data_IF_908527447216
#
_entry.id   IF_908527447216
#
_cell.length_a   1.000
_cell.length_b   1.000
_cell.length_c   1.000
_cell.angle_alpha   90.00
_cell.angle_beta   90.00
_cell.angle_gamma   90.00
#
_symmetry.space_group_name_H-M   'P 1'
#
loop_
_entity.id
_entity.type
_entity.pdbx_description
1 polymer ?
#
# COMPACT_ATOMS: atom_id res chain seq x y z
N UNK A 1 15.94 5.97 -19.81
CA UNK A 1 15.70 7.06 -20.77
C UNK A 1 14.16 7.54 -20.20
N UNK A 2 14.05 8.36 -19.01
CA UNK A 2 13.09 8.66 -18.75
C UNK A 2 12.75 10.00 -19.79
N UNK A 3 11.27 8.93 -20.56
CA UNK A 3 10.61 10.34 -20.86
C UNK A 3 9.80 10.95 -20.15
N UNK A 4 9.74 12.75 -20.51
CA UNK A 4 9.11 13.82 -19.68
C UNK A 4 7.66 13.45 -19.65
N UNK A 5 7.02 13.48 -18.52
CA UNK A 5 5.72 13.32 -18.08
C UNK A 5 5.05 14.42 -18.65
N UNK A 6 4.45 14.32 -19.91
CA UNK A 6 3.69 15.31 -20.44
C UNK A 6 2.21 15.68 -19.93
N UNK A 7 1.51 16.02 -19.70
CA UNK A 7 0.48 16.53 -19.09
C UNK A 7 -0.45 16.73 -20.25
N UNK A 8 -1.65 15.97 -20.35
CA UNK A 8 -2.70 16.39 -21.45
C UNK A 8 -3.60 16.95 -20.86
N UNK A 9 -4.24 17.91 -21.31
CA UNK A 9 -5.55 18.48 -20.83
C UNK A 9 -6.90 17.58 -21.10
N UNK A 10 -7.40 17.19 -20.67
CA UNK A 10 -8.45 15.76 -20.31
C UNK A 10 -9.79 17.00 -20.78
N UNK A 11 -10.29 17.02 -22.04
CA UNK A 11 -11.81 17.48 -22.45
C UNK A 11 -12.74 16.35 -22.11
N UNK A 12 -13.40 15.72 -22.14
CA UNK A 12 -14.24 14.46 -22.24
C UNK A 12 -13.67 13.09 -21.96
N UNK A 13 -13.26 12.40 -21.06
CA UNK A 13 -12.40 11.08 -21.22
C UNK A 13 -13.39 10.01 -21.55
N UNK A 14 -12.97 8.99 -22.02
CA UNK A 14 -13.36 7.22 -22.02
C UNK A 14 -14.00 7.09 -20.74
N UNK A 15 -15.23 6.46 -20.70
CA UNK A 15 -16.12 5.85 -19.76
C UNK A 15 -15.01 4.64 -19.26
N UNK A 16 -14.74 3.66 -20.02
CA UNK A 16 -13.69 2.38 -19.26
C UNK A 16 -12.05 2.88 -19.42
N UNK A 17 -11.65 2.31 -18.43
CA UNK A 17 -10.17 2.65 -18.67
C UNK A 17 -9.20 1.29 -18.36
N UNK A 18 -8.33 0.97 -18.35
CA UNK A 18 -7.11 -0.09 -18.02
C UNK A 18 -7.07 0.07 -16.97
N UNK A 19 -7.54 -1.15 -15.98
CA UNK A 19 -6.61 -1.86 -14.65
C UNK A 19 -5.57 -2.17 -14.45
N UNK A 20 -5.39 -2.03 -13.75
CA UNK A 20 -3.96 -1.95 -12.88
C UNK A 20 -3.06 -0.88 -13.33
N UNK A 21 -3.28 0.50 -12.68
CA UNK A 21 -2.81 1.46 -13.43
C UNK A 21 -3.00 2.53 -12.20
N UNK A 22 -2.27 3.38 -11.99
CA UNK A 22 -1.75 4.48 -11.26
C UNK A 22 -1.78 6.04 -12.44
N UNK A 23 -2.45 6.66 -12.22
CA UNK A 23 -3.05 7.99 -13.17
C UNK A 23 -2.47 9.10 -11.79
N UNK A 24 -1.02 10.01 -12.12
CA UNK A 24 -1.05 11.10 -10.99
C UNK A 24 -1.76 12.33 -12.35
N UNK A 25 -2.94 13.26 -11.64
CA UNK A 25 -3.41 14.24 -11.77
C UNK A 25 -2.56 15.54 -11.09
N UNK A 26 -2.97 16.84 -11.43
CA UNK A 26 -3.18 18.07 -10.79
C UNK A 26 -4.13 18.74 -11.14
N UNK A 27 -4.43 19.74 -10.66
CA UNK A 27 -5.56 20.72 -10.33
C UNK A 27 -4.34 21.79 -10.16
N UNK A 28 -4.20 22.60 -11.08
CA UNK A 28 -3.00 23.70 -10.81
C UNK A 28 -4.19 24.90 -10.11
N UNK A 29 -5.48 25.15 -10.60
CA UNK A 29 -5.96 26.73 -10.13
C UNK A 29 -6.40 26.13 -8.51
N UNK A 30 -5.89 25.19 -8.22
CA UNK A 30 -6.11 24.93 -6.63
C UNK A 30 -4.75 24.58 -5.76
N UNK A 31 -3.89 24.58 -6.61
CA UNK A 31 -2.35 24.07 -5.93
C UNK A 31 -2.73 22.45 -5.12
N UNK A 32 -3.42 21.47 -6.04
CA UNK A 32 -4.10 20.45 -5.45
C UNK A 32 -3.11 19.27 -6.53
N UNK A 33 -2.41 18.37 -6.36
CA UNK A 33 -1.83 17.17 -7.10
C UNK A 33 -2.41 16.13 -6.07
N UNK A 34 -2.85 15.17 -7.08
CA UNK A 34 -3.46 13.62 -6.36
C UNK A 34 -3.34 12.39 -7.64
N UNK A 35 -3.67 11.47 -7.09
CA UNK A 35 -3.08 10.12 -7.94
C UNK A 35 -4.51 9.37 -7.69
N UNK A 36 -4.86 8.78 -8.54
CA UNK A 36 -5.75 7.33 -9.06
C UNK A 36 -4.91 6.44 -8.83
N UNK A 37 -5.50 5.39 -8.13
CA UNK A 37 -5.07 4.37 -8.57
C UNK A 37 -6.61 3.10 -8.52
N UNK A 38 -6.04 2.06 -9.68
CA UNK A 38 -7.37 0.76 -9.88
C UNK A 38 -6.50 -0.14 -10.21
N UNK A 39 -7.26 -1.11 -9.62
CA UNK A 39 -6.63 -2.81 -9.46
C UNK A 39 -7.38 -3.60 -9.79
N UNK A 40 -7.29 -4.34 -10.21
CA UNK A 40 -8.14 -5.46 -10.99
C UNK A 40 -6.97 -6.99 -11.09
N UNK A 41 -6.52 -7.22 -11.90
CA UNK A 41 -5.92 -8.76 -11.80
C UNK A 41 -4.59 -8.25 -11.21
N UNK A 42 -4.36 -7.35 -10.70
CA UNK A 42 -3.05 -7.55 -9.81
C UNK A 42 -3.57 -7.94 -8.50
N UNK A 43 -4.34 -7.00 -8.11
CA UNK A 43 -4.78 -7.48 -6.52
C UNK A 43 -5.41 -8.95 -6.40
N UNK A 44 -6.35 -9.09 -7.33
CA UNK A 44 -6.87 -10.60 -7.44
C UNK A 44 -6.25 -11.73 -7.47
N UNK A 45 -4.50 -11.15 -8.28
CA UNK A 45 -3.87 -12.52 -7.85
C UNK A 45 -3.25 -12.96 -6.47
N UNK A 46 -3.27 -11.30 -6.22
CA UNK A 46 -2.61 -10.85 -4.15
C UNK A 46 -3.38 -11.87 -3.31
N UNK A 47 -4.90 -11.53 -3.67
CA UNK A 47 -5.63 -11.79 -2.31
C UNK A 47 -6.55 -13.53 -2.81
N UNK A 48 -6.48 -13.83 -3.69
CA UNK A 48 -7.38 -15.24 -4.33
C UNK A 48 -6.17 -15.94 -4.47
N UNK A 49 -4.41 -15.84 -3.95
CA UNK A 49 -3.67 -16.84 -3.59
C UNK A 49 -3.56 -17.33 -2.07
N UNK A 50 -4.05 -16.79 -1.56
CA UNK A 50 -4.54 -17.07 -0.22
C UNK A 50 -5.81 -16.82 0.37
N UNK A 51 -6.11 -18.00 1.34
CA UNK A 51 -7.41 -18.01 1.99
C UNK A 51 -7.80 -16.96 2.92
N UNK A 52 -8.13 -15.82 2.99
CA UNK A 52 -8.21 -15.22 3.70
C UNK A 52 -9.83 -14.57 3.95
N UNK A 53 -10.45 -14.30 4.89
CA UNK A 53 -11.55 -14.41 5.42
C UNK A 53 -11.83 -12.80 5.25
N UNK A 54 -13.10 -12.51 4.50
CA UNK A 54 -13.38 -11.20 3.60
C UNK A 54 -12.88 -9.92 4.39
N UNK A 55 -13.19 -9.65 5.82
CA UNK A 55 -12.91 -8.35 6.20
C UNK A 55 -11.74 -8.15 6.19
N UNK A 56 -10.60 -9.20 6.21
CA UNK A 56 -9.27 -9.49 6.21
C UNK A 56 -8.42 -9.04 4.86
N UNK A 57 -9.12 -9.89 3.52
CA UNK A 57 -8.77 -9.54 2.43
C UNK A 57 -9.34 -8.17 2.18
N UNK A 58 -10.17 -7.37 2.36
CA UNK A 58 -11.21 -5.83 2.61
C UNK A 58 -9.60 -5.24 2.75
N UNK A 59 -9.31 -5.19 4.16
CA UNK A 59 -8.17 -4.38 4.56
C UNK A 59 -6.94 -4.79 4.31
N UNK A 60 -6.56 -5.40 3.40
CA UNK A 60 -4.98 -5.90 3.04
C UNK A 60 -5.14 -4.68 1.57
N UNK A 61 -6.72 -5.35 1.14
CA UNK A 61 -6.68 -4.60 -0.32
C UNK A 61 -6.45 -3.18 -0.44
N UNK A 62 -7.03 -2.55 0.52
CA UNK A 62 -7.00 -1.11 1.16
C UNK A 62 -5.21 -0.91 1.43
N UNK A 63 -4.33 -1.50 2.02
CA UNK A 63 -2.88 -1.26 2.01
C UNK A 63 -2.32 -1.53 0.78
N UNK A 64 -2.85 -2.86 0.16
CA UNK A 64 -2.21 -2.41 -1.34
C UNK A 64 -2.30 -1.04 -2.22
N UNK A 65 -3.49 -0.81 -2.32
CA UNK A 65 -3.67 0.32 -2.88
C UNK A 65 -3.11 1.65 -2.51
N UNK A 66 -3.03 1.90 -0.70
CA UNK A 66 -2.31 2.82 -0.32
C UNK A 66 -0.90 2.84 -0.48
N UNK A 67 -0.45 1.75 -0.65
CA UNK A 67 1.26 1.59 -0.62
C UNK A 67 1.34 1.91 -2.38
N UNK A 68 0.64 0.98 -3.20
CA UNK A 68 0.87 1.61 -4.38
C UNK A 68 0.56 3.16 -4.75
N UNK A 69 -0.37 4.13 -4.37
CA UNK A 69 -0.79 5.33 -4.32
C UNK A 69 0.82 6.05 -3.84
N UNK A 70 1.47 5.60 -2.93
CA UNK A 70 2.54 5.92 -2.33
C UNK A 70 3.81 6.03 -2.76
N UNK A 71 3.71 4.73 -3.06
CA UNK A 71 5.30 3.94 -3.67
C UNK A 71 5.70 4.36 -5.01
N UNK A 72 4.37 4.64 -6.20
CA UNK A 72 4.72 5.86 -7.15
C UNK A 72 5.11 7.20 -6.68
N UNK A 73 5.17 7.50 -6.00
CA UNK A 73 4.98 9.21 -5.66
C UNK A 73 6.73 9.25 -5.71
N UNK A 74 7.56 8.01 -5.41
CA UNK A 74 9.03 8.52 -5.26
C UNK A 74 9.28 8.62 -6.45
N UNK A 75 10.33 9.72 -6.79
CA UNK A 75 11.29 9.93 -7.62
C UNK A 75 12.66 8.96 -8.56
N UNK A 76 12.70 7.90 -7.54
CA UNK A 76 14.25 7.05 -7.51
C UNK A 76 13.61 5.67 -7.64
N UNK A 77 14.50 5.00 -8.32
CA UNK A 77 14.24 3.57 -7.91
C UNK A 77 14.26 2.80 -6.68
N UNK A 78 13.63 2.03 -5.94
CA UNK A 78 13.70 1.74 -4.74
C UNK A 78 12.69 0.82 -3.94
N UNK A 79 12.27 0.22 -3.03
CA UNK A 79 11.11 -0.04 -2.39
C UNK A 79 10.54 0.96 -1.33
N UNK A 80 9.08 0.85 -1.55
CA UNK A 80 8.61 1.30 -0.02
C UNK A 80 7.43 0.14 0.42
N UNK A 81 7.68 0.19 1.35
CA UNK A 81 7.42 -0.81 2.67
C UNK A 81 6.43 -0.10 3.46
N UNK A 82 4.55 -0.80 3.43
CA UNK A 82 3.91 -0.27 4.67
C UNK A 82 3.77 -1.57 5.50
N UNK A 83 4.19 -1.78 6.43
CA UNK A 83 4.00 -2.61 7.38
C UNK A 83 2.91 -1.49 8.75
N UNK A 84 2.01 -2.85 9.22
CA UNK A 84 1.45 -2.56 10.14
C UNK A 84 1.99 -3.85 11.38
N UNK A 85 1.93 -3.02 12.66
CA UNK A 85 2.29 -3.81 13.87
C UNK A 85 1.17 -3.85 14.99
N UNK A 86 0.13 -4.57 15.31
CA UNK A 86 -1.20 -4.39 16.28
C UNK A 86 -1.47 -5.38 16.96
N UNK A 87 -2.07 -4.92 17.74
CA UNK A 87 -2.79 -6.10 19.13
C UNK A 87 -4.24 -6.74 18.53
N UNK A 88 -4.93 -6.64 17.23
CA UNK A 88 -5.99 -6.79 17.12
C UNK A 88 -6.34 -7.97 16.01
N UNK A 89 -7.02 -8.19 15.94
CA UNK A 89 -7.58 -9.84 14.85
C UNK A 89 -6.45 -9.80 13.92
N UNK A 90 -5.91 -8.87 13.15
CA UNK A 90 -5.39 -8.70 12.16
C UNK A 90 -4.19 -8.01 12.58
N UNK A 91 -3.11 -8.78 13.15
CA UNK A 91 -1.99 -8.73 13.95
C UNK A 91 -0.58 -7.93 13.22
N UNK A 92 -0.90 -7.95 11.84
CA UNK A 92 0.24 -7.63 10.60
C UNK A 92 -0.15 -7.42 9.11
N UNK A 93 0.01 -6.35 8.40
CA UNK A 93 -0.15 -6.59 7.25
C UNK A 93 1.45 -5.81 6.28
N UNK A 94 1.62 -6.61 5.64
CA UNK A 94 2.72 -6.14 4.95
C UNK A 94 2.54 -5.97 3.79
N UNK A 95 3.22 -4.89 2.82
CA UNK A 95 2.68 -4.52 1.11
C UNK A 95 4.29 -3.87 1.16
N UNK A 96 5.23 -4.69 0.09
CA UNK A 96 5.79 -3.63 -0.33
C UNK A 96 5.70 -3.58 -2.24
N UNK A 97 5.95 -2.29 -2.40
CA UNK A 97 6.43 -1.89 -3.73
C UNK A 97 7.47 -1.54 -4.01
N UNK A 98 7.74 -1.97 -5.56
CA UNK A 98 9.26 -1.68 -6.31
C UNK A 98 9.18 -1.23 -7.38
N UNK A 99 9.71 0.00 -7.63
CA UNK A 99 9.42 0.99 -8.59
C UNK A 99 10.34 -0.14 -9.52
N UNK A 100 9.57 0.35 -10.79
CA UNK A 100 8.51 1.06 -10.96
C UNK A 100 7.36 0.99 -10.83
N UNK A 101 6.50 -0.55 -10.66
CA UNK A 101 5.36 -0.66 -10.72
C UNK A 101 5.17 -1.92 -10.04
N UNK A 102 6.00 -2.89 -9.26
CA UNK A 102 5.97 -4.23 -8.93
C UNK A 102 5.07 -4.34 -7.21
N UNK A 103 4.04 -4.96 -6.93
CA UNK A 103 3.65 -5.12 -5.68
C UNK A 103 3.56 -6.50 -5.23
N UNK A 104 3.86 -6.76 -3.76
CA UNK A 104 3.51 -7.91 -3.28
C UNK A 104 2.52 -7.57 -1.66
N UNK A 105 2.36 -8.36 -1.30
CA UNK A 105 1.24 -8.36 -0.21
C UNK A 105 1.43 -9.53 0.90
N UNK A 106 1.16 -9.64 1.93
CA UNK A 106 0.72 -10.48 3.12
C UNK A 106 0.20 -9.87 4.00
N UNK A 107 -1.07 -10.88 4.92
CA UNK A 107 -1.39 -10.36 6.43
C UNK A 107 -1.32 -11.58 7.28
N UNK A 108 -0.74 -11.56 8.25
CA UNK A 108 -1.05 -12.24 9.47
C UNK A 108 -2.05 -11.89 10.33
N UNK A 109 -3.05 -12.95 10.72
CA UNK A 109 -4.09 -12.37 11.81
C UNK A 109 -4.44 -13.89 12.58
N UNK A 110 -4.92 -13.21 13.30
CA UNK A 110 -5.67 -14.51 14.72
C UNK A 110 -6.90 -15.06 13.91
N UNK A 111 -7.43 -16.36 13.42
CA UNK A 111 -8.07 -17.03 12.73
C UNK A 111 -9.59 -16.92 13.43
N UNK A 112 -9.49 -17.26 14.73
CA UNK A 112 -10.28 -17.55 16.05
C UNK A 112 -10.83 -15.84 16.30
N UNK A 113 -10.28 -15.21 16.26
CA UNK A 113 -10.38 -13.60 17.04
C UNK A 113 -11.02 -12.59 15.26
N UNK A 114 -10.71 -12.89 14.32
CA UNK A 114 -11.24 -12.92 12.93
C UNK A 114 -13.11 -13.25 12.92
N UNK A 115 -13.02 -14.57 13.23
CA UNK A 115 -14.20 -15.33 13.00
C UNK A 115 -14.73 -14.75 14.20
N UNK A 116 -14.73 -14.25 15.54
CA UNK A 116 -15.53 -14.01 16.72
C UNK A 116 -15.97 -12.10 16.72
N UNK A 117 -15.02 -11.49 15.35
CA UNK A 117 -15.26 -10.25 15.13
C UNK A 117 -16.43 -10.19 13.79
N UNK A 118 -16.20 -11.11 12.97
CA UNK A 118 -17.15 -11.55 12.17
C UNK A 118 -18.44 -11.69 12.68
N UNK A 119 -18.78 -12.76 13.94
CA UNK A 119 -19.93 -13.19 14.15
C UNK A 119 -20.75 -11.48 15.32
N UNK A 120 -19.81 -11.03 15.73
CA UNK A 120 -20.45 -9.59 16.96
C UNK A 120 -20.43 -8.81 15.58
N UNK A 121 -20.33 -8.88 14.16
CA UNK A 121 -20.27 -7.66 13.20
C UNK A 121 -19.62 -6.42 14.05
N UNK A 122 -18.19 -7.18 14.31
CA UNK A 122 -17.39 -5.78 14.77
C UNK A 122 -16.15 -5.75 13.68
N UNK A 123 -16.21 -6.27 12.23
CA UNK A 123 -15.06 -6.64 11.86
C UNK A 123 -14.82 -5.39 10.87
N UNK A 124 -15.28 -4.12 11.32
CA UNK A 124 -14.50 -2.77 10.79
C UNK A 124 -13.17 -2.76 10.85
N UNK A 125 -12.28 -2.15 9.57
CA UNK A 125 -11.11 -2.15 9.68
C UNK A 125 -10.24 -1.44 10.92
N UNK A 126 -10.72 -0.59 11.81
CA UNK A 126 -10.34 0.10 13.04
C UNK A 126 -10.12 -1.01 13.73
N UNK A 127 -11.20 -1.64 14.02
CA UNK A 127 -11.03 -2.96 15.15
C UNK A 127 -10.40 -4.24 14.54
N UNK A 128 -10.31 -4.11 13.44
CA UNK A 128 -9.36 -5.50 12.84
C UNK A 128 -8.01 -5.29 13.31
N UNK A 129 -7.39 -3.80 13.17
CA UNK A 129 -6.75 -3.32 13.36
C UNK A 129 -6.34 -3.28 14.90
N UNK A 130 -6.99 -2.66 15.58
CA UNK A 130 -6.57 -2.34 17.09
C UNK A 130 -5.95 -1.37 17.02
N UNK A 131 -5.04 -1.48 18.09
CA UNK A 131 -4.08 -0.69 18.85
C UNK A 131 -2.38 -0.97 18.70
N UNK A 132 -1.72 -0.08 18.02
CA UNK A 132 -0.45 -0.78 17.66
C UNK A 132 0.56 0.51 16.87
N UNK A 133 1.08 0.14 15.52
CA UNK A 133 1.73 1.42 14.67
C UNK A 133 1.74 1.10 13.03
N UNK A 134 1.21 1.87 12.40
CA UNK A 134 2.08 1.70 10.92
C UNK A 134 3.03 2.39 10.72
N UNK A 135 4.09 1.55 9.88
CA UNK A 135 5.58 2.10 9.35
C UNK A 135 4.98 2.20 8.26
N UNK A 136 5.69 3.15 7.39
CA UNK A 136 6.50 3.65 6.11
C UNK A 136 7.73 3.52 5.87
N UNK A 137 8.16 2.95 5.07
CA UNK A 137 9.32 2.79 4.94
C UNK A 137 10.14 2.58 3.38
N UNK A 138 11.47 4.15 3.53
CA UNK A 138 11.91 4.20 2.25
C UNK A 138 13.00 3.46 1.97
N UNK A 139 13.13 2.75 0.93
CA UNK A 139 14.27 1.71 0.88
C UNK A 139 14.78 1.74 -0.56
N UNK A 140 16.21 2.62 -0.25
CA UNK A 140 16.81 2.84 -1.48
C UNK A 140 18.04 1.95 -2.27
N UNK A 141 18.34 1.04 -1.56
CA UNK A 141 19.19 0.23 -1.48
C UNK A 141 20.35 0.00 -0.44
N UNK A 142 21.15 -0.53 -0.35
CA UNK A 142 22.49 -0.92 0.52
C UNK A 142 23.32 0.35 0.66
N UNK A 143 23.30 1.65 -0.14
CA UNK A 143 24.30 2.23 0.37
C UNK A 143 23.71 3.54 0.55
N UNK A 144 22.26 3.76 0.91
CA UNK A 144 21.42 4.65 1.26
C UNK A 144 20.81 4.64 2.30
N UNK A 145 20.66 5.22 3.27
CA UNK A 145 20.49 5.54 4.80
C UNK A 145 18.78 5.18 4.60
N UNK A 146 17.69 4.21 5.15
CA UNK A 146 16.36 3.70 4.77
C UNK A 146 16.01 4.92 5.91
N UNK A 147 14.90 5.61 5.46
CA UNK A 147 13.49 6.81 5.77
C UNK A 147 12.72 5.84 6.19
N UNK A 148 11.89 6.08 7.49
CA UNK A 148 11.36 5.43 7.85
C UNK A 148 10.41 6.73 8.58
N UNK A 149 9.16 6.44 8.41
CA UNK A 149 7.95 7.39 9.15
C UNK A 149 6.76 6.28 10.03
N UNK A 150 6.64 7.02 11.34
CA UNK A 150 6.02 5.67 12.33
C UNK A 150 4.65 6.47 12.45
N UNK A 151 3.43 5.72 12.65
CA UNK A 151 2.21 6.74 12.92
C UNK A 151 1.58 5.55 14.03
N UNK A 152 1.17 6.00 14.85
CA UNK A 152 0.05 5.25 16.13
C UNK A 152 -1.50 4.68 15.37
N UNK A 153 -1.67 3.63 15.71
CA UNK A 153 -2.93 3.03 15.12
C UNK A 153 -3.98 2.65 16.15
N UNK A 154 -4.81 3.71 16.51
CA UNK A 154 -5.66 3.72 17.91
C UNK A 154 -6.84 3.08 17.57
N UNK A 155 -7.00 2.48 16.71
CA UNK A 155 -8.30 1.89 16.53
C UNK A 155 -8.91 2.33 15.24
N UNK A 156 -8.15 3.09 14.75
CA UNK A 156 -8.60 3.80 13.50
C UNK A 156 -7.86 3.18 12.13
N UNK A 157 -8.81 3.42 11.02
CA UNK A 157 -8.75 2.49 9.86
C UNK A 157 -7.29 3.24 8.98
N UNK A 158 -6.84 2.52 7.79
CA UNK A 158 -5.86 3.22 7.02
C UNK A 158 -5.71 4.45 6.36
N UNK A 159 -7.18 5.07 6.23
CA UNK A 159 -7.23 6.45 5.70
C UNK A 159 -6.63 7.25 6.56
N UNK A 160 -6.97 6.93 8.25
CA UNK A 160 -6.93 8.16 8.84
C UNK A 160 -5.51 8.29 9.19
N UNK A 161 -4.78 6.80 8.93
CA UNK A 161 -3.04 6.11 9.80
C UNK A 161 -2.51 7.16 8.71
N UNK A 162 -3.18 7.39 7.48
CA UNK A 162 -2.59 7.90 6.41
C UNK A 162 -2.42 9.64 6.36
N UNK A 163 -3.28 9.97 6.60
CA UNK A 163 -3.56 11.44 6.92
C UNK A 163 -2.96 11.88 8.33
N UNK A 164 -2.79 10.68 9.27
CA UNK A 164 -2.09 10.92 10.64
C UNK A 164 -0.23 11.24 9.87
N UNK A 165 0.21 10.32 9.25
CA UNK A 165 1.66 9.97 8.93
C UNK A 165 1.90 11.30 7.93
N UNK A 166 0.78 12.05 6.89
CA UNK A 166 1.49 13.38 5.95
C UNK A 166 1.33 14.30 7.07
N UNK A 167 0.35 14.69 7.81
CA UNK A 167 0.34 15.57 9.05
C UNK A 167 1.80 15.53 9.88
N UNK A 168 1.99 14.31 10.36
CA UNK A 168 3.24 14.76 11.56
C UNK A 168 4.45 14.48 10.69
N UNK A 169 4.77 13.45 9.95
CA UNK A 169 6.20 13.28 8.76
C UNK A 169 6.30 14.11 8.09
N UNK A 170 5.47 14.27 7.07
CA UNK A 170 5.72 15.30 5.98
C UNK A 170 5.16 16.58 5.43
N UNK A 171 4.00 17.14 6.57
CA UNK A 171 3.40 18.48 6.71
C UNK A 171 3.14 18.89 5.72
N UNK A 172 1.99 17.81 5.12
CA UNK A 172 1.45 18.04 3.28
C UNK A 172 -0.09 17.84 3.94
N UNK A 173 -0.83 18.95 4.06
CA UNK A 173 -2.23 18.03 3.71
C UNK A 173 -2.71 17.48 2.70
N UNK A 174 -3.58 16.10 3.29
CA UNK A 174 -3.60 14.85 2.38
C UNK A 174 -4.82 14.44 3.11
N UNK A 175 -5.75 13.80 1.59
CA UNK A 175 -6.75 13.30 1.36
C UNK A 175 -6.59 11.94 1.24
N UNK A 176 -7.27 10.71 1.71
CA UNK A 176 -7.15 9.52 0.94
C UNK A 176 -8.56 8.96 0.66
N UNK A 177 -8.88 8.02 -0.08
CA UNK A 177 -10.49 7.44 0.01
C UNK A 177 -9.93 5.79 -0.77
N UNK A 178 -9.90 4.62 0.11
CA UNK A 178 -9.79 3.87 -0.25
C UNK A 178 -11.01 2.98 -0.56
N UNK A 179 -11.16 1.64 -1.15
CA UNK A 179 -12.23 0.80 -2.00
C UNK A 179 -11.58 -0.35 -2.34
N UNK A 180 -12.49 -1.47 -1.61
CA UNK A 180 -12.20 -2.68 -1.93
C UNK A 180 -13.31 -3.64 -1.65
N UNK A 181 -13.43 -4.54 -2.90
CA UNK A 181 -14.85 -5.28 -3.30
C UNK A 181 -14.86 -6.49 -4.10
N UNK A 182 -15.28 -7.26 -3.87
CA UNK A 182 -15.32 -8.77 -4.62
C UNK A 182 -16.62 -8.50 -5.68
N UNK A 183 -16.07 -8.21 -7.14
CA UNK A 183 -16.49 -8.13 -8.11
C UNK A 183 -17.59 -9.74 -8.48
N UNK A 184 -18.58 -9.53 -8.74
CA UNK A 184 -19.17 -11.09 -9.71
C UNK A 184 -19.24 -11.17 -10.85
N UNK A 185 -18.67 -11.90 -11.77
CA UNK A 185 -18.79 -11.82 -13.12
C UNK A 185 -20.16 -13.28 -13.48
N UNK A 186 -20.67 -13.05 -14.30
CA UNK A 186 -21.24 -14.27 -15.21
C UNK A 186 -19.91 -14.50 -16.32
N UNK A 187 -19.64 -15.86 -16.22
CA UNK A 187 -19.05 -17.01 -16.70
C UNK A 187 -19.45 -17.93 -17.70
N UNK A 188 -18.89 -18.33 -18.61
CA UNK A 188 -19.86 -19.96 -18.99
C UNK A 188 -19.67 -21.27 -18.31
N UNK A 189 -18.60 -21.11 -16.98
CA UNK A 189 -18.82 -21.76 -16.37
C UNK A 189 -18.98 -21.65 -14.70
N UNK A 190 -20.08 -20.50 -14.53
CA UNK A 190 -20.57 -19.79 -13.16
C UNK A 190 -20.01 -18.40 -13.15
N UNK A 191 -20.82 -17.99 -11.85
CA UNK A 191 -19.86 -16.88 -11.51
C UNK A 191 -18.73 -17.32 -10.83
N UNK A 192 -17.90 -16.05 -11.41
CA UNK A 192 -16.54 -16.07 -11.05
C UNK A 192 -16.55 -14.81 -10.00
N UNK A 193 -15.95 -14.94 -8.81
CA UNK A 193 -15.66 -14.16 -7.60
C UNK A 193 -13.84 -13.50 -8.39
N UNK A 194 -13.78 -11.99 -8.77
CA UNK A 194 -12.77 -11.06 -8.55
C UNK A 194 -12.83 -10.13 -7.68
N UNK A 195 -11.49 -10.07 -7.32
CA UNK A 195 -11.12 -8.66 -6.33
C UNK A 195 -10.77 -7.42 -7.28
N UNK A 196 -11.52 -6.54 -6.76
CA UNK A 196 -11.16 -5.08 -7.18
C UNK A 196 -10.75 -4.18 -6.05
N UNK A 197 -9.96 -3.41 -6.20
CA UNK A 197 -9.56 -2.09 -5.37
C UNK A 197 -9.06 -0.65 -6.37
N UNK A 198 -9.63 0.16 -5.53
CA UNK A 198 -9.36 1.61 -5.54
C UNK A 198 -8.91 2.69 -5.04
N UNK A 199 -8.62 3.44 -5.18
CA UNK A 199 -8.13 4.62 -4.38
C UNK A 199 -7.35 6.08 -4.85
N UNK A 200 -8.39 7.32 -4.26
CA UNK A 200 -7.78 8.56 -4.80
C UNK A 200 -7.21 9.15 -3.53
N UNK A 201 -5.90 9.96 -3.71
CA UNK A 201 -4.98 10.53 -2.70
C UNK A 201 -4.89 11.68 -3.64
N UNK A 202 -5.10 12.81 -2.78
CA UNK A 202 -5.22 14.62 -3.15
C UNK A 202 -4.26 15.28 -1.75
N UNK A 203 -3.55 15.56 -2.33
CA UNK A 203 -2.11 16.49 -1.84
C UNK A 203 -2.28 17.92 -1.87
N UNK A 204 -2.32 19.01 -1.14
CA UNK A 204 -2.16 20.28 -1.41
C UNK A 204 -1.14 20.58 -1.05
N UNK A 205 -0.56 21.27 -2.42
CA UNK A 205 1.11 21.76 -2.40
C UNK A 205 1.08 22.83 -3.25
N UNK A 206 1.00 24.17 -2.21
CA UNK A 206 0.58 25.67 -2.31
C UNK A 206 1.76 25.70 -3.24
N UNK A 207 2.15 26.70 -3.83
CA UNK A 207 3.37 27.65 -4.55
C UNK A 207 3.80 28.72 -3.95
N UNK A 208 2.88 29.77 -3.37
CA UNK A 208 3.65 30.73 -2.20
C UNK A 208 3.27 30.16 -0.81
N UNK A 209 4.64 30.72 -0.06
CA UNK A 209 4.97 30.33 1.23
C UNK A 209 3.56 31.02 2.04
N UNK A 210 3.10 31.79 1.68
CA UNK A 210 1.79 32.28 2.41
C UNK A 210 0.72 31.42 2.95
N UNK A 211 0.45 30.75 1.50
CA UNK A 211 -0.67 29.26 1.94
C UNK A 211 0.00 28.16 1.90
N UNK A 212 1.45 28.02 2.32
CA UNK A 212 1.68 27.16 2.74
C UNK A 212 2.05 27.11 4.12
N UNK A 213 1.14 28.01 5.06
CA UNK A 213 1.13 27.97 6.21
C UNK A 213 0.13 26.70 6.58
N UNK A 214 0.71 25.90 7.94
CA UNK A 214 -0.19 25.15 8.22
C UNK A 214 -0.03 25.62 10.01
N UNK A 215 -1.46 25.02 10.75
CA UNK A 215 -1.48 25.33 12.07
C UNK A 215 -0.55 25.07 12.73
N UNK A 216 -0.23 25.57 14.20
CA UNK A 216 0.77 24.84 14.56
C UNK A 216 0.39 23.66 15.36
N UNK A 217 1.27 23.17 15.33
CA UNK A 217 1.55 21.68 15.77
C UNK A 217 0.86 21.82 17.99
N UNK A 218 0.34 20.80 17.68
CA UNK A 218 -0.18 21.16 19.69
C UNK A 218 1.15 21.73 20.42
N UNK A 219 0.34 22.67 21.30
CA UNK A 219 1.78 23.33 21.57
C UNK A 219 2.36 22.51 22.85
N UNK A 220 2.00 21.17 23.13
CA UNK A 220 2.73 20.07 24.22
C UNK A 220 3.11 20.69 25.76
N UNK A 221 3.92 20.92 25.67
CA UNK A 221 4.64 21.53 27.13
C UNK A 221 4.97 22.77 27.34
N UNK A 222 4.11 23.72 26.13
CA UNK A 222 3.60 25.06 25.98
C UNK A 222 3.03 25.53 27.64
N UNK A 223 3.05 26.58 28.48
CA UNK A 223 2.78 27.35 29.30
C UNK A 223 1.03 27.11 29.16
N UNK A 224 0.31 27.00 30.30
CA UNK A 224 -0.82 26.42 30.54
C UNK A 224 -1.31 28.50 29.77
N UNK A 225 -2.35 28.03 29.12
CA UNK A 225 -3.39 29.22 28.53
C UNK A 225 -2.59 29.93 26.96
N UNK A 226 -1.76 29.13 26.81
CA UNK A 226 -1.41 28.78 25.37
C UNK A 226 -2.64 28.74 24.40
N UNK A 227 -3.26 29.44 23.73
CA UNK A 227 -3.65 29.12 22.71
C UNK A 227 -3.02 28.62 21.30
N UNK A 228 -3.16 27.47 20.84
CA UNK A 228 -2.60 27.39 19.54
C UNK A 228 -2.84 28.82 18.15
N UNK A 229 -1.77 29.04 17.45
CA UNK A 229 -2.11 30.02 16.70
C UNK A 229 -3.36 28.88 15.41
N UNK A 230 -4.47 29.15 15.74
CA UNK A 230 -5.36 28.22 14.48
C UNK A 230 -5.37 29.29 13.42
N UNK A 231 -4.63 28.61 12.24
CA UNK A 231 -4.66 29.34 11.34
C UNK A 231 -6.03 28.64 10.06
N UNK A 232 -7.07 29.52 9.22
CA UNK A 232 -8.13 29.08 8.68
C UNK A 232 -7.36 28.04 7.83
N UNK A 233 -7.69 26.87 7.27
CA UNK A 233 -7.61 26.00 6.31
C UNK A 233 -7.79 26.72 4.81
N UNK A 234 -7.11 26.46 4.17
CA UNK A 234 -6.90 27.34 2.89
C UNK A 234 -8.19 26.97 1.83
N UNK A 235 -9.01 27.81 1.29
CA UNK A 235 -10.23 27.40 0.81
C UNK A 235 -10.04 26.66 -0.38
N UNK A 236 -9.21 26.76 -1.53
CA UNK A 236 -8.75 25.57 -1.97
C UNK A 236 -8.28 24.13 -1.65
N UNK A 237 -8.04 23.84 -0.62
CA UNK A 237 -7.92 22.65 0.40
C UNK A 237 -9.38 22.29 0.90
N UNK A 238 -9.97 22.80 1.40
CA UNK A 238 -11.12 22.77 1.78
C UNK A 238 -12.48 22.35 0.92
N UNK A 239 -12.31 22.77 -0.41
CA UNK A 239 -13.33 22.46 -1.36
C UNK A 239 -12.69 21.03 -2.08
N UNK A 240 -10.99 21.15 -2.15
CA UNK A 240 -10.50 19.93 -3.08
C UNK A 240 -10.94 18.58 -2.58
N UNK A 241 -10.32 18.74 -0.77
CA UNK A 241 -11.09 17.31 -0.05
C UNK A 241 -12.40 17.00 0.17
N UNK A 242 -12.75 18.46 0.41
CA UNK A 242 -14.30 18.15 0.03
C UNK A 242 -14.63 17.15 -1.27
N UNK A 243 -14.76 17.89 -2.27
CA UNK A 243 -14.91 17.14 -3.50
C UNK A 243 -14.35 15.03 -3.52
N UNK A 244 -12.90 15.07 -3.01
CA UNK A 244 -12.69 13.74 -2.93
C UNK A 244 -13.20 13.23 -1.77
N UNK A 245 -14.41 13.86 -0.83
CA UNK A 245 -14.99 13.01 -0.39
C UNK A 245 -16.40 13.01 -0.50
N UNK A 246 -17.03 13.29 -1.49
CA UNK A 246 -18.10 12.77 -1.84
C UNK A 246 -17.81 11.64 -3.16
N UNK A 247 -16.77 11.16 -3.67
CA UNK A 247 -16.69 9.87 -3.93
C UNK A 247 -16.90 8.78 -3.32
N UNK A 248 -17.86 7.92 -3.95
CA UNK A 248 -18.12 6.54 -3.30
C UNK A 248 -17.24 5.70 -3.45
N UNK A 249 -17.42 4.47 -3.35
CA UNK A 249 -16.62 3.21 -3.14
C UNK A 249 -16.94 2.50 -4.27
N UNK A 250 -17.90 2.68 -5.37
CA UNK A 250 -18.45 1.85 -6.26
C UNK A 250 -17.80 3.05 -7.32
N UNK A 251 -17.78 4.40 -7.31
CA UNK A 251 -16.76 5.15 -8.25
C UNK A 251 -15.57 4.79 -8.06
N UNK A 252 -14.75 4.46 -7.30
CA UNK A 252 -13.23 3.78 -7.12
C UNK A 252 -13.29 2.55 -7.64
N UNK A 253 -13.49 1.65 -7.55
CA UNK A 253 -13.72 0.09 -8.07
C UNK A 253 -14.65 -0.20 -9.61
N UNK A 254 -15.68 0.18 -9.76
CA UNK A 254 -16.40 0.02 -10.88
C UNK A 254 -15.34 0.05 -12.69
N UNK A 255 -15.39 -0.84 -13.27
CA UNK A 255 -14.93 -0.38 -14.34
C UNK A 255 -15.13 -0.21 -15.69
N UNK A 256 -16.60 0.40 -15.61
CA UNK A 256 -17.06 1.63 -16.09
C UNK A 256 -17.08 3.00 -16.25
N UNK A 257 -16.27 3.15 -14.90
CA UNK A 257 -15.57 4.10 -14.98
C UNK A 257 -13.62 4.49 -15.37
N UNK A 258 -13.18 5.26 -15.79
CA UNK A 258 -11.82 5.27 -15.91
C UNK A 258 -11.75 6.22 -14.71
N UNK A 259 -9.42 6.08 -14.67
CA UNK A 259 -9.54 6.83 -13.28
C UNK A 259 -9.48 8.59 -14.66
N UNK A 260 -9.67 8.44 -15.29
CA UNK A 260 -9.33 10.06 -15.81
C UNK A 260 -10.87 10.41 -15.88
N UNK A 261 -11.93 9.29 -16.07
CA UNK A 261 -13.18 10.06 -15.96
C UNK A 261 -13.33 10.15 -14.54
N UNK A 262 -12.62 10.08 -13.28
CA UNK A 262 -13.73 10.49 -12.13
C UNK A 262 -12.92 11.32 -11.78
N UNK A 263 -11.38 11.92 -12.28
CA UNK A 263 -10.70 13.00 -12.30
C UNK A 263 -11.21 14.05 -12.98
N UNK A 264 -11.92 13.84 -14.29
CA UNK A 264 -12.92 14.85 -14.71
C UNK A 264 -14.04 15.33 -13.77
N UNK A 265 -14.56 14.16 -13.80
CA UNK A 265 -16.08 14.56 -12.87
C UNK A 265 -15.68 15.62 -11.55
N UNK A 266 -15.03 15.17 -11.05
CA UNK A 266 -14.26 15.65 -9.93
C UNK A 266 -13.94 16.83 -9.68
N UNK A 267 -13.49 17.45 -11.10
CA UNK A 267 -12.51 18.69 -10.90
C UNK A 267 -12.53 19.43 -12.38
N UNK A 268 -13.78 19.34 -13.37
CA UNK A 268 -13.55 19.58 -14.74
C UNK A 268 -14.12 21.00 -14.51
N UNK A 269 -14.54 21.82 -13.40
CA UNK A 269 -14.55 23.00 -12.92
C UNK A 269 -13.23 23.90 -13.15
N UNK A 270 -12.29 23.84 -12.10
CA UNK A 270 -10.64 23.60 -12.08
C UNK A 270 -10.00 23.61 -13.38
N UNK A 271 -10.33 22.95 -13.91
CA UNK A 271 -9.32 22.30 -15.25
C UNK A 271 -8.29 21.27 -14.62
N UNK A 272 -9.08 19.97 -14.96
CA UNK A 272 -7.81 19.37 -14.17
C UNK A 272 -7.01 18.65 -15.27
N UNK A 273 -5.74 18.19 -14.89
CA UNK A 273 -4.67 17.67 -16.18
C UNK A 273 -4.01 16.25 -15.41
N UNK A 274 -4.12 14.89 -16.50
CA UNK A 274 -3.82 13.83 -16.26
C UNK A 274 -2.17 13.99 -16.50
N UNK A 275 -1.66 13.20 -15.88
CA UNK A 275 -0.47 12.44 -16.67
C UNK A 275 -0.28 11.26 -17.28
N UNK A 276 0.62 10.80 -17.76
CA UNK A 276 0.40 9.37 -18.30
C UNK A 276 0.40 8.17 -17.31
N UNK A 277 -0.44 7.67 -17.39
CA UNK A 277 -0.80 6.50 -16.55
C UNK A 277 0.38 5.26 -16.61
N UNK A 278 0.81 4.89 -15.32
CA UNK A 278 2.16 4.12 -15.16
C UNK A 278 1.04 2.93 -15.04
N UNK A 279 2.10 1.64 -15.11
CA UNK A 279 1.23 -0.15 -15.12
C UNK A 279 1.93 -0.38 -13.48
N UNK A 280 0.79 -0.89 -12.96
CA UNK A 280 1.25 -2.32 -11.73
C UNK A 280 1.14 -3.68 -12.09
N UNK A 281 2.32 -4.38 -11.76
CA UNK A 281 1.69 -5.48 -11.75
C UNK A 281 1.86 -6.29 -10.20
N UNK A 282 1.12 -7.57 -9.89
CA UNK A 282 1.82 -8.31 -8.44
C UNK A 282 2.88 -9.19 -9.34
N UNK A 283 3.96 -8.85 -8.04
CA UNK A 283 5.30 -9.55 -8.84
C UNK A 283 6.19 -10.20 -7.08
N UNK A 284 5.74 -11.65 -7.02
CA UNK A 284 6.66 -12.14 -5.87
C UNK A 284 8.28 -12.11 -6.39
N UNK A 285 8.79 -11.71 -5.58
CA UNK A 285 11.14 -12.09 -5.57
C UNK A 285 10.83 -12.95 -4.58
N UNK A 286 10.35 -14.25 -4.68
CA UNK A 286 10.69 -15.65 -4.26
C UNK A 286 11.10 -15.93 -5.45
N UNK A 287 12.47 -16.95 -5.22
CA UNK A 287 12.74 -18.03 -6.44
C UNK A 287 12.87 -19.33 -4.97
N UNK A 288 13.10 -20.19 -6.16
CA UNK A 288 13.92 -21.34 -5.25
C UNK A 288 15.40 -20.62 -4.89
N UNK A 289 16.27 -20.53 -5.47
CA UNK A 289 17.64 -20.26 -5.70
C UNK A 289 17.19 -19.16 -3.96
N UNK A 290 16.61 -18.23 -4.11
CA UNK A 290 16.41 -16.92 -3.22
C UNK A 290 16.32 -17.77 -1.83
N UNK A 291 15.27 -19.01 -1.77
CA UNK A 291 14.80 -19.70 -0.59
C UNK A 291 16.70 -20.61 0.05
N UNK A 292 17.03 -20.97 -0.95
CA UNK A 292 17.58 -22.34 -0.57
C UNK A 292 18.97 -21.25 -0.47
N UNK A 293 19.76 -20.06 -1.38
CA UNK A 293 20.29 -19.20 0.12
C UNK A 293 19.90 -18.59 0.80
N UNK A 294 18.59 -18.27 1.41
CA UNK A 294 18.23 -18.17 2.83
C UNK A 294 18.34 -19.31 3.50
N UNK A 295 18.20 -20.88 3.71
CA UNK A 295 18.57 -21.66 4.11
C UNK A 295 19.33 -22.05 4.22
N UNK A 296 20.89 -21.66 3.61
CA UNK A 296 22.20 -22.21 3.50
C UNK A 296 22.14 -21.40 4.50
N UNK A 297 21.67 -19.99 5.04
CA UNK A 297 22.42 -18.86 5.92
C UNK A 297 22.14 -19.75 7.43
N UNK A 298 21.12 -21.18 7.50
CA UNK A 298 21.23 -21.27 8.61
C UNK A 298 22.01 -21.87 9.21
N UNK A 299 22.70 -22.81 10.38
CA UNK A 299 23.12 -23.77 11.00
C UNK A 299 22.88 -24.99 10.37
N UNK A 300 24.07 -25.91 10.66
CA UNK A 300 23.40 -27.15 10.34
C UNK A 300 22.03 -27.96 10.94
N UNK A 301 22.48 -27.51 12.27
CA UNK A 301 21.24 -27.92 13.18
C UNK A 301 20.09 -27.38 13.16
N UNK A 302 19.75 -25.80 12.66
CA UNK A 302 18.60 -25.46 12.80
C UNK A 302 17.83 -25.68 11.63
N UNK A 303 18.72 -26.13 10.25
CA UNK A 303 18.18 -27.27 8.82
C UNK A 303 17.86 -28.28 9.31
N UNK A 304 18.35 -29.10 10.43
CA UNK A 304 18.20 -30.42 11.02
C UNK A 304 17.06 -30.63 11.75
N UNK A 305 16.81 -29.56 12.59
CA UNK A 305 15.13 -28.79 13.08
C UNK A 305 13.97 -28.87 12.40
N UNK A 306 14.76 -28.23 11.13
CA UNK A 306 13.49 -27.34 10.13
C UNK A 306 12.79 -28.93 9.33
N UNK A 307 14.03 -30.34 9.30
CA UNK A 307 12.98 -31.65 8.40
C UNK A 307 11.90 -32.25 8.80
N UNK A 308 11.09 -32.01 8.39
CA UNK A 308 9.92 -33.09 8.21
C UNK A 308 9.79 -33.69 7.42
N UNK A 309 8.88 -35.49 8.18
CA UNK A 309 9.37 -36.55 6.83
C UNK A 309 10.53 -36.60 6.13
N UNK A 310 11.84 -36.25 6.02
CA UNK A 310 13.09 -36.07 5.60
C UNK A 310 13.50 -34.94 4.68
N UNK A 311 12.07 -34.09 4.18
CA UNK A 311 12.47 -32.69 3.60
C UNK A 311 12.10 -31.89 4.34
N UNK A 312 12.69 -30.79 4.09
CA UNK A 312 12.59 -28.96 3.96
C UNK A 312 11.53 -28.21 3.62
N UNK A 313 10.49 -27.90 3.80
CA UNK A 313 9.37 -27.45 3.09
C UNK A 313 9.31 -25.82 3.73
N UNK A 314 9.43 -24.76 2.44
CA UNK A 314 9.23 -23.59 2.79
C UNK A 314 7.73 -22.81 1.97
N UNK A 315 6.87 -22.03 2.98
CA UNK A 315 5.94 -21.34 1.75
C UNK A 315 6.20 -19.89 1.93
N UNK A 316 6.30 -19.39 0.83
CA UNK A 316 6.60 -18.07 0.92
C UNK A 316 4.75 -17.17 1.38
N UNK A 317 5.48 -16.42 2.64
CA UNK A 317 3.72 -15.86 2.66
C UNK A 317 3.10 -14.66 1.81
N UNK A 318 4.13 -14.24 0.90
CA UNK A 318 3.34 -13.16 -0.18
C UNK A 318 2.90 -14.10 -1.19
N UNK A 319 3.29 -15.31 -1.86
CA UNK A 319 2.56 -15.46 -2.72
C UNK A 319 1.84 -16.96 -2.78
N UNK A 320 2.15 -17.22 -1.65
CA UNK A 320 1.83 -18.96 -1.33
C UNK A 320 2.32 -20.27 -2.02
N UNK A 321 3.50 -19.82 -2.77
CA UNK A 321 4.37 -20.63 -3.49
C UNK A 321 4.91 -21.12 -2.29
N UNK A 322 4.91 -23.05 -2.64
CA UNK A 322 5.81 -24.05 -1.68
C UNK A 322 7.16 -24.55 -2.54
N UNK A 323 8.44 -24.54 -1.60
CA UNK A 323 9.51 -24.74 -2.01
C UNK A 323 9.84 -26.11 -1.44
N UNK A 324 10.59 -27.28 -1.49
CA UNK A 324 10.85 -28.64 -1.01
C UNK A 324 12.36 -28.77 -1.25
N UNK A 325 12.81 -29.12 -0.59
CA UNK A 325 14.22 -29.56 -0.14
C UNK A 325 14.69 -30.56 0.19
N UNK A 326 15.49 -31.33 -0.43
CA UNK A 326 16.06 -32.38 0.29
C UNK A 326 17.33 -31.93 1.16
N UNK A 327 17.37 -32.35 2.43
CA UNK A 327 18.90 -31.85 3.00
C UNK A 327 20.06 -32.31 2.77
N UNK A 328 20.80 -33.06 1.73
CA UNK A 328 21.29 -33.05 1.01
C UNK A 328 21.86 -31.73 -0.18
N UNK A 329 20.87 -31.20 -0.28
CA UNK A 329 20.52 -30.28 -1.46
C UNK A 329 21.08 -28.82 -0.85
N UNK A 330 21.35 -28.92 0.56
CA UNK A 330 20.91 -27.80 1.22
C UNK A 330 22.65 -28.05 1.95
N UNK A 331 23.35 -29.15 2.06
CA UNK A 331 24.63 -29.56 1.92
C UNK A 331 26.00 -29.14 1.20
N UNK A 332 25.87 -29.30 -0.09
CA UNK A 332 26.90 -29.18 -1.27
C UNK A 332 26.88 -27.73 -1.40
N UNK A 333 27.94 -27.21 -0.71
CA UNK A 333 28.77 -25.92 -1.46
C UNK A 333 28.85 -25.08 0.44
N UNK A 334 29.12 -25.78 1.32
CA UNK A 334 29.65 -24.56 2.62
C UNK A 334 31.38 -24.28 1.53
N UNK A 335 31.23 -22.48 1.69
CA UNK A 335 32.68 -22.44 1.43
C UNK A 335 33.80 -23.05 1.95
N UNK A 336 34.63 -23.77 1.35
CA UNK A 336 35.93 -24.68 2.66
C UNK A 336 36.15 -23.47 3.59
N UNK A 337 36.36 -23.22 4.79
CA UNK A 337 37.09 -22.91 5.51
C UNK A 337 38.79 -23.56 5.14
N UNK A 338 39.61 -23.16 4.09
CA UNK A 338 40.77 -23.41 4.01
C UNK A 338 41.93 -23.14 5.39
N UNK A 339 41.57 -24.60 5.90
CA UNK A 339 42.44 -24.52 7.00
C UNK A 339 43.92 -24.29 6.45
N UNK A 340 44.50 -22.93 7.43
CA UNK A 340 45.92 -22.58 7.10
C UNK A 340 46.61 -23.82 7.89
N UNK A 341 47.62 -24.94 7.10
CA UNK A 341 48.02 -25.05 7.42
C UNK A 341 49.63 -23.89 7.86
N UNK A 342 50.23 -24.07 9.37
CA UNK A 342 51.06 -23.04 9.61
C UNK A 342 52.63 -23.87 8.66
N UNK A 343 53.53 -23.07 9.12
CA UNK A 343 54.68 -23.27 8.80
C UNK A 343 55.36 -22.52 9.63
#
# INVERSE_FOLDING_TARGET
MNQPNVAIPVREPAQTGPDDTILPFEVSALDLRGRIVRLGPAVDSILAGHDYPLPVAKLLGEAIVLTVMLGSALKFDGRFILQTQSDGPVRMLVVNFTSPGTVRACARFDAERVAAAIAAKAAEPGKLLGHGHLAMTIDQGPEMSRYQGVVPLDGNDLEHAAREYFSRCEQIPTRVRLAVAEEFRAGDNGARRRWRAGGILLQFLPKSVDRARQADLDPGDAPPGTEPHTIAEDEAWVEGRSLVATVSDIELIDPAVSSERLAYNLFHEHGVRVFRAAPVQAQCSCSRENVENMLRSFSVQDRNDMVENGRITVTCEFCSSTYVFAPDELAANSPGVSAGVGH
#
